data_IF_702528367114
#
_entry.id   IF_702528367114
#
_cell.length_a   1.000
_cell.length_b   1.000
_cell.length_c   1.000
_cell.angle_alpha   90.00
_cell.angle_beta   90.00
_cell.angle_gamma   90.00
#
_symmetry.space_group_name_H-M   'P 1'
#
loop_
_entity.id
_entity.type
_entity.pdbx_description
1 polymer ?
#
# COMPACT_ATOMS: atom_id res chain seq x y z
N UNK A 1 15.60 24.56 -3.93
CA UNK A 1 15.11 23.23 -3.33
C UNK A 1 15.57 22.40 -4.46
N UNK A 2 16.39 20.90 -4.11
CA UNK A 2 16.63 20.25 -4.52
C UNK A 2 14.97 19.89 -5.35
N UNK A 3 15.56 18.96 -6.43
CA UNK A 3 14.35 18.70 -7.10
C UNK A 3 13.19 17.55 -7.02
N UNK A 4 14.16 16.24 -6.35
CA UNK A 4 13.48 15.62 -5.73
C UNK A 4 12.19 15.63 -4.52
N UNK A 5 12.48 16.91 -3.88
CA UNK A 5 11.96 17.63 -2.68
C UNK A 5 10.71 18.52 -3.40
N UNK A 6 10.96 18.94 -4.31
CA UNK A 6 9.67 19.60 -5.70
C UNK A 6 8.85 19.03 -5.63
N UNK A 7 8.82 17.82 -6.18
CA UNK A 7 7.59 16.75 -6.37
C UNK A 7 6.90 16.26 -5.39
N UNK A 8 7.59 15.96 -3.53
CA UNK A 8 6.77 15.50 -2.95
C UNK A 8 5.97 17.00 -2.53
N UNK A 9 6.37 18.19 -2.30
CA UNK A 9 6.01 19.79 -2.22
C UNK A 9 4.81 20.02 -3.32
N UNK A 10 5.03 19.49 -4.42
CA UNK A 10 3.80 19.97 -5.38
C UNK A 10 3.10 18.78 -5.01
N UNK A 11 2.93 18.08 -5.25
CA UNK A 11 1.79 16.95 -4.93
C UNK A 11 1.13 17.15 -3.26
N UNK A 12 1.95 17.27 -2.38
CA UNK A 12 1.00 17.26 -1.18
C UNK A 12 0.33 18.43 -0.94
N UNK A 13 1.38 19.61 -1.30
CA UNK A 13 0.73 20.99 -1.79
C UNK A 13 -0.94 21.40 -2.42
N UNK A 14 -1.17 20.59 -3.63
CA UNK A 14 -2.20 20.15 -4.83
C UNK A 14 -3.08 19.48 -3.70
N UNK A 15 -3.02 18.59 -3.09
CA UNK A 15 -3.66 17.98 -1.98
C UNK A 15 -4.53 18.90 -0.93
N UNK A 16 -3.41 20.04 0.03
CA UNK A 16 -4.14 20.49 0.83
C UNK A 16 -4.68 22.31 0.18
N UNK A 17 -4.00 22.29 -1.14
CA UNK A 17 -4.74 23.26 -1.48
C UNK A 17 -6.50 23.25 -1.67
N UNK A 18 -6.55 21.87 -2.44
CA UNK A 18 -7.91 20.83 -2.56
C UNK A 18 -8.78 20.95 -1.22
N UNK A 19 -8.41 19.92 -0.13
CA UNK A 19 -9.13 20.45 0.85
C UNK A 19 -9.49 20.89 1.97
N UNK A 20 -8.67 22.02 1.96
CA UNK A 20 -8.78 23.48 2.30
C UNK A 20 -8.55 24.60 2.25
N UNK A 21 -8.27 24.99 0.84
CA UNK A 21 -7.99 25.60 0.48
C UNK A 21 -6.93 26.73 0.83
N UNK A 22 -6.13 25.69 1.44
CA UNK A 22 -4.50 26.90 1.90
C UNK A 22 -3.51 27.04 0.95
N UNK A 23 -3.14 27.94 1.16
CA UNK A 23 -2.04 28.86 -0.07
C UNK A 23 -0.38 28.28 0.78
N UNK A 24 -0.54 27.10 1.36
CA UNK A 24 0.52 26.46 1.60
C UNK A 24 1.74 26.04 0.61
N UNK A 25 2.90 26.74 0.30
CA UNK A 25 3.89 26.44 -0.61
C UNK A 25 4.55 25.04 -0.33
N UNK A 26 4.94 25.42 1.08
CA UNK A 26 5.98 24.00 1.80
C UNK A 26 5.30 23.30 2.58
N UNK A 27 4.68 22.47 2.54
CA UNK A 27 4.37 21.13 3.26
C UNK A 27 5.40 20.30 4.56
N UNK A 28 6.67 20.19 3.58
CA UNK A 28 7.13 19.26 4.33
C UNK A 28 8.33 20.19 4.76
N UNK A 29 8.56 21.19 5.07
CA UNK A 29 9.51 22.25 6.22
C UNK A 29 9.07 21.26 7.39
N UNK A 30 9.83 21.19 8.20
CA UNK A 30 10.32 20.69 9.61
C UNK A 30 10.21 22.33 10.64
N UNK A 31 10.66 23.66 9.43
CA UNK A 31 11.33 24.62 10.51
C UNK A 31 9.92 25.53 10.31
N UNK A 32 8.97 25.32 11.63
CA UNK A 32 7.55 25.61 11.86
C UNK A 32 7.75 26.94 13.10
N UNK A 33 7.24 28.09 13.14
CA UNK A 33 6.83 29.08 14.19
C UNK A 33 5.28 28.36 14.63
N UNK A 34 5.08 27.98 15.92
CA UNK A 34 3.64 27.41 16.40
C UNK A 34 3.27 28.22 17.45
N UNK A 35 1.98 28.87 16.95
CA UNK A 35 1.37 29.15 18.39
C UNK A 35 1.63 28.70 19.45
N UNK A 36 1.76 29.14 21.22
CA UNK A 36 2.01 28.85 22.33
C UNK A 36 0.51 27.96 22.55
N UNK A 37 -0.46 28.43 22.07
CA UNK A 37 -2.28 27.77 22.33
C UNK A 37 -2.38 26.15 21.63
N UNK A 38 -1.21 26.41 20.30
CA UNK A 38 -1.57 25.23 19.68
C UNK A 38 -0.83 23.79 19.60
N UNK A 39 0.60 24.44 20.54
CA UNK A 39 1.33 23.56 20.91
C UNK A 39 0.95 22.76 21.86
N UNK A 40 0.29 23.77 23.10
CA UNK A 40 -0.38 22.81 23.36
C UNK A 40 -1.15 21.66 23.48
N UNK A 41 -2.30 21.99 22.13
CA UNK A 41 -3.15 20.90 21.95
C UNK A 41 -2.45 19.80 21.01
N UNK A 42 -1.00 20.22 20.19
CA UNK A 42 -0.07 19.22 19.42
C UNK A 42 0.08 17.76 20.81
N UNK A 43 0.82 18.35 21.90
CA UNK A 43 1.65 17.64 22.95
C UNK A 43 0.56 16.59 23.29
N UNK A 44 -0.73 16.59 23.47
CA UNK A 44 -1.44 15.53 23.36
C UNK A 44 -2.75 14.96 22.79
N UNK A 45 -2.42 15.49 21.59
CA UNK A 45 -3.15 14.76 20.54
C UNK A 45 -2.41 14.23 18.94
N UNK A 46 -0.96 14.19 18.99
CA UNK A 46 -0.22 13.94 18.17
C UNK A 46 1.02 13.45 18.76
N UNK A 47 0.79 11.84 18.42
CA UNK A 47 2.23 10.53 18.68
C UNK A 47 3.15 11.38 17.42
N UNK A 48 4.16 11.35 18.90
CA UNK A 48 5.65 11.53 18.17
C UNK A 48 6.35 10.13 16.79
N UNK A 49 6.65 10.54 15.62
CA UNK A 49 7.35 10.02 14.54
C UNK A 49 8.36 10.67 13.70
N UNK A 50 8.61 10.13 13.26
CA UNK A 50 9.70 11.32 11.94
C UNK A 50 8.99 12.08 11.16
N UNK A 51 9.37 11.89 9.90
CA UNK A 51 8.84 12.84 8.84
C UNK A 51 7.17 13.20 9.05
N UNK A 52 6.53 11.79 9.67
CA UNK A 52 4.74 12.13 10.09
C UNK A 52 4.33 13.13 10.94
N UNK A 53 5.06 13.09 11.41
CA UNK A 53 5.06 14.35 13.02
C UNK A 53 4.57 15.22 11.95
N UNK A 54 5.78 16.19 11.35
CA UNK A 54 5.24 17.61 10.86
C UNK A 54 3.70 17.33 10.14
N UNK A 55 3.71 16.33 9.09
CA UNK A 55 2.73 16.19 8.15
C UNK A 55 0.87 16.21 9.34
N UNK A 56 1.07 15.31 10.46
CA UNK A 56 0.16 15.55 11.15
C UNK A 56 -0.22 16.94 12.33
N UNK A 57 1.11 17.69 12.34
CA UNK A 57 0.70 18.73 12.92
C UNK A 57 0.05 19.76 11.55
N UNK A 58 0.57 19.99 10.31
CA UNK A 58 -0.22 20.63 9.85
C UNK A 58 -1.37 20.35 9.58
N UNK A 59 -2.16 19.14 9.23
CA UNK A 59 -3.32 18.27 9.02
C UNK A 59 -4.12 19.07 10.04
N UNK A 60 -3.91 18.69 11.71
CA UNK A 60 -4.48 19.40 12.54
C UNK A 60 -4.76 20.86 12.93
N UNK A 61 -3.87 21.31 12.55
CA UNK A 61 -3.88 23.23 12.20
C UNK A 61 -4.89 23.15 11.46
N UNK A 62 -5.24 22.82 10.04
CA UNK A 62 -5.73 23.04 9.61
C UNK A 62 -7.63 22.59 9.71
N UNK A 63 -7.43 21.65 10.11
CA UNK A 63 -8.50 20.97 11.02
C UNK A 63 -9.51 21.68 11.85
N UNK A 64 -8.83 22.21 12.77
CA UNK A 64 -8.86 23.04 13.35
C UNK A 64 -9.14 24.35 13.15
N UNK A 65 -8.83 24.88 11.72
CA UNK A 65 -9.27 25.77 11.37
C UNK A 65 -8.36 26.76 11.91
N UNK A 66 -7.00 26.73 12.39
CA UNK A 66 -6.02 27.78 12.79
C UNK A 66 -5.15 28.18 11.15
N UNK A 67 -5.43 29.59 11.14
CA UNK A 67 -4.69 30.26 10.34
C UNK A 67 -3.09 29.47 9.75
N UNK A 68 -2.71 28.78 8.72
CA UNK A 68 -1.84 28.52 8.27
C UNK A 68 -0.95 29.32 7.40
N UNK A 69 0.41 30.12 7.21
CA UNK A 69 1.19 30.76 6.46
C UNK A 69 2.50 30.45 5.89
N UNK A 70 2.57 30.48 4.89
CA UNK A 70 4.26 30.48 4.74
C UNK A 70 4.79 31.74 4.74
N UNK A 71 5.78 31.82 5.18
CA UNK A 71 6.95 33.09 5.12
C UNK A 71 8.04 32.25 4.44
N UNK A 72 8.78 33.44 3.27
CA UNK A 72 9.62 33.11 2.61
C UNK A 72 11.11 32.88 3.34
N UNK A 73 11.79 32.22 3.61
CA UNK A 73 13.03 32.02 4.25
C UNK A 73 13.99 31.48 3.48
N UNK A 74 15.43 31.90 3.55
CA UNK A 74 16.79 31.83 2.61
C UNK A 74 17.12 30.21 3.05
N UNK A 75 16.95 29.60 2.53
CA UNK A 75 17.31 28.54 2.54
C UNK A 75 18.87 27.81 2.34
N UNK A 76 19.93 27.88 3.56
CA UNK A 76 21.40 27.53 4.00
C UNK A 76 21.22 26.00 3.82
N UNK A 77 21.80 25.67 2.43
CA UNK A 77 22.45 24.30 2.17
C UNK A 77 23.56 23.64 2.90
N UNK A 78 23.81 23.36 4.08
CA UNK A 78 25.36 22.95 4.40
C UNK A 78 25.37 21.85 3.74
N UNK A 79 26.48 21.47 2.86
CA UNK A 79 27.25 20.29 2.10
C UNK A 79 26.17 19.99 0.97
N UNK A 80 25.48 20.61 0.27
CA UNK A 80 24.77 19.95 -0.69
C UNK A 80 23.59 18.83 -0.04
N UNK A 81 23.31 18.51 1.10
CA UNK A 81 22.33 18.13 1.67
C UNK A 81 23.13 16.82 2.66
N UNK A 82 24.23 16.51 2.71
CA UNK A 82 25.26 14.96 2.97
C UNK A 82 24.95 14.84 4.38
N UNK A 83 24.39 15.48 5.18
CA UNK A 83 23.77 15.50 6.44
C UNK A 83 22.38 14.93 7.04
N UNK A 84 21.72 14.91 5.90
CA UNK A 84 20.46 14.45 5.95
C UNK A 84 20.31 13.26 5.79
N UNK A 85 19.83 12.57 6.93
CA UNK A 85 20.01 11.03 7.34
C UNK A 85 18.34 10.59 6.73
N UNK A 86 17.63 11.24 5.75
CA UNK A 86 16.40 11.14 5.11
C UNK A 86 17.35 10.36 3.86
N UNK A 87 17.23 8.39 3.76
CA UNK A 87 17.40 8.10 2.91
C UNK A 87 16.27 7.35 2.01
N UNK A 88 15.78 8.47 1.52
CA UNK A 88 14.01 8.01 0.89
C UNK A 88 14.32 6.78 -0.38
N UNK A 89 15.63 6.18 -0.91
CA UNK A 89 16.09 5.49 -1.33
C UNK A 89 16.12 3.81 -0.58
N UNK A 90 16.44 4.11 0.26
CA UNK A 90 16.84 2.70 1.64
C UNK A 90 15.24 2.68 2.33
N UNK A 91 14.68 3.50 2.25
CA UNK A 91 12.98 3.65 2.73
C UNK A 91 12.34 3.74 1.62
N UNK A 92 12.39 3.53 0.89
CA UNK A 92 11.27 3.13 -0.23
C UNK A 92 11.53 1.90 -0.91
N UNK A 93 13.19 1.45 -0.66
CA UNK A 93 13.63 0.01 -1.07
C UNK A 93 12.91 -0.88 -0.30
N UNK A 94 12.44 -0.48 1.11
CA UNK A 94 11.61 -1.76 1.79
C UNK A 94 10.00 -1.96 1.32
N UNK A 95 9.76 -0.38 1.21
CA UNK A 95 8.57 -1.12 0.66
C UNK A 95 8.53 -1.59 -0.84
N UNK A 96 9.19 -1.43 -1.91
CA UNK A 96 9.50 -1.88 -2.78
C UNK A 96 9.78 -3.19 -2.80
N UNK A 97 10.56 -3.73 -2.08
CA UNK A 97 11.38 -4.86 -1.55
C UNK A 97 10.51 -5.70 -0.99
N UNK A 98 9.16 -5.01 -0.28
CA UNK A 98 8.27 -6.32 0.12
C UNK A 98 7.30 -6.55 -0.62
N UNK A 99 6.65 -5.60 -1.94
CA UNK A 99 5.91 -5.61 -3.26
C UNK A 99 6.24 -6.50 -3.95
N UNK A 100 7.93 -6.51 -4.02
CA UNK A 100 8.56 -7.48 -4.95
C UNK A 100 8.84 -8.77 -4.95
N UNK A 101 9.07 -8.97 -3.46
CA UNK A 101 8.63 -10.24 -2.70
C UNK A 101 7.42 -10.73 -2.60
N UNK A 102 6.01 -10.04 -3.10
CA UNK A 102 4.73 -10.52 -2.97
C UNK A 102 4.32 -11.15 -4.72
N UNK A 103 5.14 -10.28 -5.45
CA UNK A 103 5.18 -10.33 -7.23
C UNK A 103 5.89 -11.56 -7.18
N UNK A 104 6.82 -11.78 -6.80
CA UNK A 104 7.81 -13.13 -6.98
C UNK A 104 6.70 -14.44 -6.12
N UNK A 105 6.08 -14.48 -5.10
CA UNK A 105 5.68 -15.74 -4.62
C UNK A 105 4.41 -15.56 -5.07
N UNK A 106 3.67 -14.92 -5.50
CA UNK A 106 2.49 -14.95 -5.90
C UNK A 106 2.76 -15.77 -7.37
N UNK A 107 3.31 -15.33 -8.08
CA UNK A 107 3.96 -16.23 -9.25
C UNK A 107 4.35 -17.50 -9.00
N UNK A 108 5.32 -17.95 -7.89
CA UNK A 108 5.50 -18.78 -7.65
C UNK A 108 4.36 -19.89 -6.87
N UNK A 109 3.45 -19.27 -6.60
CA UNK A 109 2.35 -19.87 -6.11
C UNK A 109 1.36 -20.36 -7.26
N UNK A 110 1.41 -19.25 -8.53
CA UNK A 110 0.85 -19.64 -10.11
C UNK A 110 1.46 -21.09 -10.26
N UNK A 111 2.34 -20.82 -10.15
CA UNK A 111 3.65 -22.13 -10.39
C UNK A 111 3.19 -23.69 -10.11
N UNK A 112 2.76 -23.37 -8.42
CA UNK A 112 2.78 -24.41 -7.52
C UNK A 112 1.48 -24.75 -7.84
N UNK A 113 0.25 -24.06 -8.24
CA UNK A 113 -1.06 -24.39 -8.84
C UNK A 113 -1.04 -25.18 -10.01
N UNK A 114 -0.49 -24.28 -11.21
CA UNK A 114 -0.43 -25.27 -12.47
C UNK A 114 0.11 -26.64 -12.41
N UNK A 115 1.37 -26.66 -11.52
CA UNK A 115 1.94 -28.02 -11.38
C UNK A 115 1.11 -29.19 -11.27
N UNK A 116 0.49 -28.71 -9.30
CA UNK A 116 0.21 -29.77 -9.21
C UNK A 116 -0.98 -30.08 -9.85
N UNK A 117 -2.01 -29.87 -11.13
CA UNK A 117 -2.70 -30.03 -11.54
C UNK A 117 -2.27 -30.91 -12.63
N UNK A 118 -0.95 -30.40 -13.06
CA UNK A 118 -0.55 -31.16 -14.24
C UNK A 118 -0.29 -32.72 -13.70
N UNK A 119 0.13 -32.61 -12.19
CA UNK A 119 0.54 -33.31 -12.21
C UNK A 119 -0.21 -34.84 -11.58
N UNK A 120 -1.91 -34.19 -11.05
CA UNK A 120 -2.78 -35.06 -10.91
C UNK A 120 -3.59 -35.28 -12.11
N UNK A 121 -3.54 -34.56 -13.44
CA UNK A 121 -4.01 -34.49 -14.44
C UNK A 121 -3.34 -35.52 -14.79
N UNK A 122 -2.24 -36.18 -15.11
CA UNK A 122 -1.44 -36.42 -15.81
C UNK A 122 -0.94 -37.95 -15.51
N UNK A 123 -0.57 -38.00 -14.18
CA UNK A 123 0.35 -38.76 -13.48
C UNK A 123 -0.75 -39.93 -12.43
N UNK A 124 -1.94 -39.30 -12.51
CA UNK A 124 -2.74 -39.96 -11.70
C UNK A 124 -4.21 -40.05 -12.47
N UNK A 125 -4.07 -39.42 -13.55
CA UNK A 125 -5.94 -39.91 -14.37
C UNK A 125 -6.83 -38.92 -13.79
N UNK A 126 -6.81 -38.40 -13.04
CA UNK A 126 -8.09 -37.65 -11.72
C UNK A 126 -8.33 -36.90 -12.82
N UNK A 127 -10.00 -37.27 -12.90
CA UNK A 127 -10.97 -36.04 -13.31
C UNK A 127 -10.45 -34.43 -12.71
N UNK A 128 -10.35 -33.78 -14.54
CA UNK A 128 -10.04 -32.35 -14.21
C UNK A 128 -10.78 -31.70 -13.28
N UNK A 129 -11.64 -31.46 -12.86
CA UNK A 129 -12.20 -30.75 -11.91
C UNK A 129 -11.99 -30.88 -10.47
N UNK A 130 -11.78 -32.64 -10.20
CA UNK A 130 -11.30 -32.85 -9.12
C UNK A 130 -9.88 -31.82 -8.36
N UNK A 131 -8.78 -32.73 -9.93
CA UNK A 131 -6.89 -32.24 -9.79
C UNK A 131 -7.22 -30.58 -10.09
N UNK A 132 -7.85 -29.91 -10.34
CA UNK A 132 -8.33 -28.03 -10.31
C UNK A 132 -8.56 -27.30 -9.02
N UNK A 133 -9.70 -28.34 -7.95
CA UNK A 133 -10.32 -28.31 -6.28
C UNK A 133 -8.75 -28.61 -5.68
N UNK A 134 -8.27 -29.71 -6.13
CA UNK A 134 -7.21 -30.03 -5.24
C UNK A 134 -6.07 -28.63 -5.42
N UNK A 135 -5.40 -28.94 -6.90
CA UNK A 135 -4.51 -27.95 -6.65
C UNK A 135 -5.11 -26.47 -6.15
N UNK A 136 -5.67 -25.88 -6.40
CA UNK A 136 -6.47 -24.48 -5.52
C UNK A 136 -6.36 -24.62 -4.24
N UNK A 137 -6.83 -25.80 -3.92
CA UNK A 137 -6.58 -25.75 -1.87
C UNK A 137 -5.53 -25.79 -1.46
N UNK A 138 -4.49 -26.38 -1.98
CA UNK A 138 -3.31 -26.08 -1.57
C UNK A 138 -2.60 -25.10 -2.01
N UNK A 139 -3.01 -24.80 -3.26
CA UNK A 139 -2.08 -23.33 -3.46
C UNK A 139 -2.58 -22.31 -2.24
N UNK A 140 -4.09 -22.13 -1.96
CA UNK A 140 -4.83 -21.24 -0.89
C UNK A 140 -3.89 -21.24 0.15
N UNK A 141 -3.29 -22.97 0.50
CA UNK A 141 -2.96 -22.87 2.28
C UNK A 141 -1.46 -22.54 1.63
N UNK A 142 -0.76 -22.81 0.85
CA UNK A 142 0.96 -22.77 0.47
C UNK A 142 0.80 -21.01 0.28
N UNK A 143 0.03 -20.37 -0.25
CA UNK A 143 0.12 -18.81 -0.51
C UNK A 143 -0.33 -18.06 1.05
N UNK A 144 -1.04 -18.57 1.66
CA UNK A 144 -1.27 -18.13 2.91
C UNK A 144 -0.02 -18.41 3.84
N UNK A 145 1.19 -18.92 3.99
CA UNK A 145 1.35 -19.41 4.61
C UNK A 145 2.61 -18.73 3.98
N UNK A 146 3.21 -18.35 2.84
CA UNK A 146 4.62 -17.84 2.38
C UNK A 146 4.02 -15.82 2.41
N UNK A 147 2.67 -15.72 2.30
CA UNK A 147 2.23 -14.16 2.40
C UNK A 147 2.62 -13.91 4.14
N UNK A 148 2.12 -14.95 5.07
CA UNK A 148 2.36 -14.68 6.31
C UNK A 148 3.79 -14.43 6.94
N UNK A 149 4.43 -15.45 6.48
CA UNK A 149 5.83 -15.46 6.99
C UNK A 149 6.79 -15.01 6.45
N UNK A 150 6.92 -15.01 4.95
CA UNK A 150 7.98 -14.11 4.19
C UNK A 150 7.66 -12.96 3.66
N UNK A 151 6.28 -12.70 3.18
CA UNK A 151 6.03 -11.49 2.82
C UNK A 151 5.76 -10.50 3.85
N UNK A 152 5.03 -10.58 4.75
CA UNK A 152 4.11 -9.73 6.29
C UNK A 152 4.90 -9.74 7.31
N UNK A 153 5.65 -10.88 7.50
CA UNK A 153 6.61 -11.68 8.53
C UNK A 153 5.49 -11.48 10.07
N UNK A 154 4.25 -11.71 10.06
CA UNK A 154 3.04 -12.16 10.72
C UNK A 154 3.43 -13.13 12.05
N UNK A 155 3.65 -13.03 12.87
CA UNK A 155 3.33 -14.31 14.09
C UNK A 155 2.16 -14.46 15.20
N UNK A 156 1.01 -13.96 14.79
CA UNK A 156 -0.13 -13.89 15.55
C UNK A 156 -1.26 -15.43 15.63
N UNK A 157 -1.86 -15.30 16.08
CA UNK A 157 -2.85 -16.49 16.03
C UNK A 157 -3.15 -16.95 14.58
N UNK A 158 -2.40 -18.37 14.59
CA UNK A 158 -2.70 -18.62 12.55
C UNK A 158 -3.94 -18.88 12.29
N UNK A 159 -5.00 -19.76 13.08
CA UNK A 159 -6.39 -19.37 12.95
C UNK A 159 -7.58 -18.06 12.11
N UNK A 160 -6.83 -17.32 13.30
CA UNK A 160 -7.78 -15.55 12.69
C UNK A 160 -7.20 -14.65 11.55
N UNK A 161 -5.99 -15.10 11.23
CA UNK A 161 -5.25 -14.19 9.75
C UNK A 161 -5.84 -15.11 8.96
N UNK A 162 -5.89 -16.91 9.20
CA UNK A 162 -6.20 -17.64 7.84
C UNK A 162 -7.68 -17.56 7.79
N UNK A 163 -8.70 -17.07 8.39
CA UNK A 163 -9.77 -16.52 8.24
C UNK A 163 -10.36 -15.69 7.56
N UNK A 164 -9.72 -14.70 8.21
CA UNK A 164 -9.09 -12.78 7.20
C UNK A 164 -8.65 -13.38 5.90
N UNK A 165 -7.80 -14.17 5.66
CA UNK A 165 -7.39 -14.32 4.83
C UNK A 165 -7.99 -14.74 3.62
N UNK A 166 -9.31 -15.70 3.65
CA UNK A 166 -10.12 -16.52 3.26
C UNK A 166 -11.54 -15.69 3.18
N UNK A 167 -11.82 -14.61 3.65
CA UNK A 167 -12.34 -13.37 3.32
C UNK A 167 -12.08 -12.19 2.53
N UNK A 168 -10.59 -12.23 2.22
CA UNK A 168 -10.13 -11.42 1.13
C UNK A 168 -10.21 -12.62 -0.07
N UNK A 169 -9.52 -13.41 -0.25
CA UNK A 169 -9.44 -14.03 -1.58
C UNK A 169 -11.12 -14.42 -1.94
N UNK A 170 -12.16 -14.53 -1.19
CA UNK A 170 -13.67 -14.54 -2.06
C UNK A 170 -14.03 -13.37 -2.20
N UNK A 171 -13.78 -12.28 -1.61
CA UNK A 171 -13.95 -11.33 -1.77
C UNK A 171 -13.64 -10.53 -3.25
N UNK A 172 -12.10 -10.90 -3.21
CA UNK A 172 -11.28 -10.61 -4.29
C UNK A 172 -11.77 -11.57 -5.62
N UNK A 173 -12.28 -12.87 -5.77
CA UNK A 173 -13.14 -13.44 -6.95
C UNK A 173 -14.39 -12.46 -7.14
N UNK A 174 -15.24 -12.16 -6.33
CA UNK A 174 -16.61 -11.37 -6.25
C UNK A 174 -15.87 -10.39 -7.21
N UNK A 175 -15.08 -9.21 -6.84
CA UNK A 175 -14.72 -7.97 -7.13
C UNK A 175 -13.98 -7.81 -8.18
N UNK A 176 -13.11 -9.09 -8.80
CA UNK A 176 -12.54 -9.06 -9.95
C UNK A 176 -13.16 -9.72 -10.95
N UNK A 177 -14.58 -10.72 -10.67
CA UNK A 177 -15.60 -10.88 -11.85
C UNK A 177 -16.59 -9.28 -12.29
N UNK A 178 -17.13 -9.20 -11.17
CA UNK A 178 -17.72 -7.60 -11.20
C UNK A 178 -17.30 -6.01 -11.87
N UNK A 179 -15.80 -6.17 -11.25
CA UNK A 179 -15.21 -5.22 -12.26
C UNK A 179 -14.43 -5.92 -13.77
N UNK A 180 -14.74 -6.51 -14.31
CA UNK A 180 -14.40 -7.49 -15.53
C UNK A 180 -15.48 -7.16 -16.48
N UNK A 181 -16.54 -7.66 -15.32
CA UNK A 181 -17.72 -7.66 -16.29
C UNK A 181 -18.14 -6.43 -16.52
N UNK A 182 -18.45 -5.21 -15.84
CA UNK A 182 -18.38 -3.78 -15.96
C UNK A 182 -17.69 -3.60 -16.80
N UNK A 183 -16.91 -3.66 -17.15
CA UNK A 183 -15.56 -2.91 -18.12
C UNK A 183 -16.22 -3.24 -19.25
N UNK A 184 -16.35 -4.77 -19.75
CA UNK A 184 -16.63 -5.34 -20.75
C UNK A 184 -17.54 -4.99 -21.31
N UNK A 185 -18.81 -5.17 -20.62
CA UNK A 185 -20.32 -4.72 -20.87
C UNK A 185 -20.88 -3.24 -20.73
N UNK A 186 -20.04 -2.54 -19.80
CA UNK A 186 -20.47 -1.21 -20.23
C UNK A 186 -19.49 0.05 -20.46
N UNK A 187 -18.64 -0.75 -20.41
CA UNK A 187 -17.33 0.72 -20.89
C UNK A 187 -16.56 0.14 -22.15
N UNK A 188 -17.30 -1.15 -22.81
CA UNK A 188 -16.75 -1.68 -24.21
C UNK A 188 -15.46 -1.48 -24.34
N UNK A 189 -14.66 -1.88 -22.95
CA UNK A 189 -13.29 -2.24 -23.58
C UNK A 189 -13.16 -4.01 -23.64
N UNK A 190 -11.91 -3.74 -24.72
CA UNK A 190 -11.80 -5.44 -25.50
C UNK A 190 -11.82 -6.22 -24.01
N UNK A 191 -11.87 -7.21 -24.11
CA UNK A 191 -11.89 -8.58 -23.15
C UNK A 191 -10.23 -8.68 -22.78
N UNK A 192 -9.83 -8.35 -23.53
CA UNK A 192 -8.02 -8.97 -23.87
C UNK A 192 -7.19 -7.70 -23.33
N UNK A 193 -7.89 -6.72 -22.87
CA UNK A 193 -7.43 -4.94 -22.11
C UNK A 193 -7.96 -4.79 -21.00
N UNK A 194 -8.94 -5.38 -20.50
CA UNK A 194 -9.63 -5.57 -19.70
C UNK A 194 -9.20 -6.09 -18.49
N UNK A 195 -9.16 -7.61 -18.59
CA UNK A 195 -8.38 -8.64 -18.11
C UNK A 195 -7.34 -8.10 -17.22
N UNK A 196 -6.30 -8.42 -17.99
CA UNK A 196 -5.09 -7.49 -17.79
C UNK A 196 -4.89 -6.22 -16.72
N UNK A 197 -6.02 -5.68 -17.10
CA UNK A 197 -5.72 -4.45 -16.66
C UNK A 197 -6.73 -4.36 -15.20
N UNK A 198 -7.69 -5.45 -14.82
CA UNK A 198 -8.19 -5.98 -13.89
C UNK A 198 -7.43 -6.56 -12.42
N UNK A 199 -6.42 -7.33 -13.19
CA UNK A 199 -5.70 -8.04 -12.83
C UNK A 199 -4.60 -7.33 -12.15
N UNK A 200 -3.95 -6.21 -12.35
CA UNK A 200 -3.24 -5.50 -12.36
C UNK A 200 -3.68 -4.69 -11.04
N UNK A 201 -4.89 -4.33 -11.39
CA UNK A 201 -5.34 -3.56 -10.31
C UNK A 201 -5.47 -4.25 -8.75
N UNK A 202 -5.82 -5.04 -8.93
CA UNK A 202 -6.54 -6.31 -8.08
C UNK A 202 -5.12 -7.06 -7.10
N UNK A 203 -4.08 -6.80 -7.70
CA UNK A 203 -2.88 -7.60 -7.51
C UNK A 203 -2.21 -6.63 -6.69
N UNK A 204 -2.39 -5.13 -7.37
CA UNK A 204 -1.93 -4.08 -6.24
C UNK A 204 -2.99 -3.66 -4.82
N UNK A 205 -4.54 -3.92 -4.79
CA UNK A 205 -5.47 -3.75 -4.24
C UNK A 205 -4.78 -4.50 -2.89
N UNK A 206 -4.90 -6.02 -3.26
CA UNK A 206 -4.85 -6.80 -2.58
C UNK A 206 -3.39 -6.69 -1.63
N UNK A 207 -2.39 -6.89 -2.45
CA UNK A 207 -1.38 -6.34 -1.15
C UNK A 207 -1.64 -5.32 -0.31
N UNK A 208 -2.19 -4.19 -0.42
CA UNK A 208 -2.51 -2.94 0.51
C UNK A 208 -3.44 -3.84 1.17
N UNK A 209 -4.62 -4.15 1.08
CA UNK A 209 -5.76 -5.15 2.35
C UNK A 209 -5.09 -6.52 2.72
N UNK A 210 -3.95 -7.31 2.24
CA UNK A 210 -3.87 -7.89 2.87
C UNK A 210 -3.01 -7.58 4.36
N UNK A 211 -1.81 -6.10 4.01
CA UNK A 211 -1.29 -5.90 4.65
C UNK A 211 -2.05 -5.19 5.54
N UNK A 212 -3.20 -4.48 5.62
CA UNK A 212 -3.88 -3.60 6.26
C UNK A 212 -4.68 -3.98 7.53
N UNK A 213 -5.29 -5.41 6.23
CA UNK A 213 -6.37 -5.83 7.20
C UNK A 213 -6.18 -7.24 7.41
N UNK A 214 -5.22 -8.06 6.69
CA UNK A 214 -5.40 -9.45 7.36
C UNK A 214 -3.34 -9.48 8.11
N UNK A 215 -2.62 -8.89 7.87
CA UNK A 215 -1.51 -8.91 8.51
C UNK A 215 -1.00 -7.69 9.40
N UNK A 216 -1.97 -6.88 9.72
CA UNK A 216 -2.20 -5.50 10.48
C UNK A 216 -1.17 -5.64 11.52
N UNK A 217 -0.08 -4.73 12.18
CA UNK A 217 0.65 -4.89 13.17
C UNK A 217 -0.39 -3.80 14.25
N UNK A 218 -1.10 -4.39 15.36
CA UNK A 218 -1.44 -3.83 15.95
C UNK A 218 -0.22 -3.56 17.22
#
# INVERSE_FOLDING_TARGET
>A
MPWRSNIGNSITGGIFRFFWRSGILDTQSGFRALSNSFIKKIIYDIKPGRYETEMRILIKALRDGHNVGSVKISTVYFDNNKNSKFNPVSDSFKVLKQFLLFAILGFSDWVLDYSIFILLSLSFSVFFLWAHITSKVISVIYYFYVNKYIVFNSYRHGLYEFLRYLLVVSFNILITSSLLYLLVSYFQFSQFMAKPLVDVLMFTANFFILKSFVYSKK
#
